data_IF_255343549287
#
_entry.id   IF_255343549287
#
_cell.length_a   1.000
_cell.length_b   1.000
_cell.length_c   1.000
_cell.angle_alpha   90.00
_cell.angle_beta   90.00
_cell.angle_gamma   90.00
#
_symmetry.space_group_name_H-M   'P 1'
#
loop_
_entity.id
_entity.type
_entity.pdbx_description
1 polymer ?
#
# COMPACT_ATOMS: atom_id res chain seq x y z
N UNK A 1 -13.62 9.37 19.62
CA UNK A 1 -11.66 9.19 18.90
C UNK A 1 -11.42 8.14 19.00
N UNK A 2 -11.25 7.50 17.91
CA UNK A 2 -10.50 6.10 18.32
C UNK A 2 -9.14 6.72 18.05
N UNK A 3 -8.56 6.22 19.26
CA UNK A 3 -7.11 6.70 19.60
C UNK A 3 -5.88 6.01 18.67
N UNK A 4 -6.19 5.00 16.99
CA UNK A 4 -5.63 4.37 16.14
C UNK A 4 -4.73 5.69 15.89
N UNK A 5 -5.41 6.62 15.07
CA UNK A 5 -4.65 7.48 14.56
C UNK A 5 -4.09 8.60 14.87
N UNK A 6 -3.65 8.82 16.59
CA UNK A 6 -2.35 9.23 16.95
C UNK A 6 -1.48 9.11 17.35
N UNK A 7 -1.19 7.98 16.79
CA UNK A 7 0.42 7.68 17.15
C UNK A 7 1.28 6.87 15.55
N UNK A 8 0.38 7.39 14.49
CA UNK A 8 1.06 7.69 12.88
C UNK A 8 2.62 8.33 13.10
N UNK A 9 3.78 7.35 13.47
CA UNK A 9 5.14 8.23 12.65
C UNK A 9 4.90 9.27 11.91
N UNK A 10 5.68 10.37 12.56
CA UNK A 10 5.69 11.49 10.88
C UNK A 10 6.94 11.16 9.87
N UNK A 11 6.35 10.19 8.92
CA UNK A 11 7.57 9.91 7.96
C UNK A 11 7.00 10.02 6.76
N UNK A 12 6.86 11.37 6.61
CA UNK A 12 7.14 12.02 5.30
C UNK A 12 5.93 11.94 4.78
N UNK A 13 4.59 12.03 5.10
CA UNK A 13 3.50 13.23 5.45
C UNK A 13 3.49 14.20 6.21
N UNK A 14 3.73 15.28 5.47
CA UNK A 14 3.88 17.14 6.24
C UNK A 14 2.19 17.07 7.33
N UNK A 15 2.91 17.28 8.07
CA UNK A 15 1.29 16.56 8.79
C UNK A 15 0.66 17.82 9.32
N UNK A 16 1.80 19.00 8.25
CA UNK A 16 1.20 20.61 8.51
C UNK A 16 0.45 20.69 7.05
N UNK A 17 0.24 19.91 6.20
CA UNK A 17 -0.08 20.43 5.12
C UNK A 17 -1.82 20.06 5.25
N UNK A 18 -2.58 21.55 4.27
CA UNK A 18 -4.16 21.62 4.55
C UNK A 18 -4.82 19.92 3.82
N UNK A 19 -4.13 19.40 3.23
CA UNK A 19 -4.87 17.94 2.54
C UNK A 19 -5.05 17.24 3.84
N UNK A 20 -3.79 16.82 4.73
CA UNK A 20 -3.77 16.15 5.75
C UNK A 20 -5.08 16.36 6.89
N UNK A 21 -5.73 17.35 6.99
CA UNK A 21 -6.52 17.64 7.82
C UNK A 21 -7.73 17.20 7.68
N UNK A 22 -8.26 17.68 5.79
CA UNK A 22 -9.16 17.13 5.18
C UNK A 22 -9.57 15.51 5.39
N UNK A 23 -8.01 15.02 4.78
CA UNK A 23 -7.83 13.60 5.10
C UNK A 23 -8.50 12.84 6.27
N UNK A 24 -7.90 14.03 7.62
CA UNK A 24 -8.52 13.07 8.94
C UNK A 24 -10.28 13.24 8.83
N UNK A 25 -10.50 14.49 8.66
CA UNK A 25 -12.12 14.35 8.59
C UNK A 25 -12.62 13.24 7.74
N UNK A 26 -12.09 13.13 6.74
CA UNK A 26 -12.64 11.89 5.67
C UNK A 26 -12.50 11.19 6.87
N UNK A 27 -11.61 10.53 7.17
CA UNK A 27 -11.61 9.02 7.73
C UNK A 27 -12.52 9.36 9.33
N UNK A 28 -12.94 10.21 9.80
CA UNK A 28 -13.33 10.38 10.78
C UNK A 28 -15.08 10.56 10.18
N UNK A 29 -15.54 10.33 9.00
CA UNK A 29 -17.36 11.00 8.33
C UNK A 29 -17.00 9.60 7.92
N UNK A 30 -16.20 8.71 7.71
CA UNK A 30 -16.51 7.35 7.54
C UNK A 30 -16.30 6.13 8.27
N UNK A 31 -16.22 6.86 9.85
CA UNK A 31 -16.76 5.99 10.44
C UNK A 31 -17.43 5.81 11.23
N UNK A 32 -18.28 6.61 11.05
CA UNK A 32 -19.71 7.04 11.21
C UNK A 32 -20.29 6.04 10.75
N UNK A 33 -19.97 5.60 9.70
CA UNK A 33 -20.90 4.37 8.86
C UNK A 33 -20.28 2.86 9.33
N UNK A 34 -19.23 2.91 9.42
CA UNK A 34 -18.51 1.31 9.55
C UNK A 34 -19.27 0.52 10.59
N UNK A 35 -20.01 1.23 11.50
CA UNK A 35 -21.51 0.47 12.38
C UNK A 35 -22.27 -0.43 11.90
N UNK A 36 -22.64 -0.25 10.62
CA UNK A 36 -23.73 -0.68 9.63
C UNK A 36 -23.19 -1.56 8.47
N UNK A 37 -21.52 -2.16 8.74
CA UNK A 37 -21.46 -3.05 8.04
C UNK A 37 -21.36 -4.38 8.22
N UNK A 38 -21.01 -5.69 7.89
CA UNK A 38 -21.21 -7.06 8.40
C UNK A 38 -20.49 -7.37 8.47
N UNK A 39 -19.08 -6.35 8.12
CA UNK A 39 -17.88 -7.05 8.24
C UNK A 39 -16.81 -6.38 7.10
N UNK A 40 -15.54 -6.83 7.12
CA UNK A 40 -14.51 -6.69 6.15
C UNK A 40 -14.08 -7.69 5.38
N UNK A 41 -13.35 -7.48 3.84
CA UNK A 41 -13.13 -8.20 3.41
C UNK A 41 -11.43 -7.35 2.93
N UNK A 42 -10.25 -8.88 3.19
CA UNK A 42 -9.08 -7.94 2.76
C UNK A 42 -8.77 -8.90 1.99
N UNK A 43 -7.98 -8.06 1.10
CA UNK A 43 -6.77 -8.43 -0.20
C UNK A 43 -5.62 -8.90 1.22
N UNK A 44 -5.60 -10.13 1.37
CA UNK A 44 -4.65 -11.20 2.10
C UNK A 44 -4.89 -12.33 1.81
N UNK A 45 -3.85 -13.08 2.53
CA UNK A 45 -4.25 -14.46 2.53
C UNK A 45 -3.93 -14.78 3.51
N UNK A 46 -4.45 -16.04 4.72
CA UNK A 46 -4.98 -16.61 5.77
C UNK A 46 -2.70 -17.53 5.93
N UNK A 47 -2.12 -17.75 4.91
CA UNK A 47 -0.90 -18.33 4.87
C UNK A 47 0.12 -17.58 5.19
N UNK A 48 -0.06 -16.18 4.60
CA UNK A 48 1.00 -14.70 4.87
C UNK A 48 0.57 -13.76 6.03
N UNK A 49 -1.00 -13.87 6.15
CA UNK A 49 -1.05 -12.46 7.35
C UNK A 49 -2.07 -13.12 8.56
N UNK A 50 -2.08 -14.56 8.39
CA UNK A 50 -3.14 -15.04 9.33
C UNK A 50 -3.18 -14.78 10.53
N UNK A 51 -1.92 -14.39 11.38
CA UNK A 51 -1.53 -14.14 12.87
C UNK A 51 -1.85 -12.59 12.56
N UNK A 52 -2.22 -11.63 12.48
CA UNK A 52 -2.39 -10.11 11.96
C UNK A 52 -4.52 -10.68 12.27
N UNK A 53 -5.13 -11.80 11.65
CA UNK A 53 -6.15 -11.89 11.70
C UNK A 53 -6.83 -12.10 12.44
N UNK A 54 -5.90 -12.69 13.22
CA UNK A 54 -6.55 -13.24 14.89
C UNK A 54 -6.68 -12.40 15.81
N UNK A 55 -5.57 -11.17 15.53
CA UNK A 55 -5.17 -9.94 16.22
C UNK A 55 -6.36 -9.00 16.28
N UNK A 56 -6.91 -8.47 14.66
CA UNK A 56 -7.83 -8.06 15.04
C UNK A 56 -9.17 -8.35 15.36
N UNK A 57 -9.43 -9.73 15.30
CA UNK A 57 -10.39 -10.27 15.95
C UNK A 57 -10.73 -10.18 17.68
N UNK A 58 -9.57 -9.45 18.33
CA UNK A 58 -9.25 -9.05 19.70
C UNK A 58 -9.59 -7.70 19.59
N UNK A 59 -9.58 -7.00 18.61
CA UNK A 59 -9.70 -5.35 18.94
C UNK A 59 -11.69 -5.25 19.24
N UNK A 60 -12.35 -4.45 20.52
CA UNK A 60 -13.05 -4.35 21.10
C UNK A 60 -14.16 -4.07 19.59
N UNK A 61 -13.98 -3.34 18.71
CA UNK A 61 -15.00 -2.73 17.88
C UNK A 61 -15.30 -3.23 16.59
N UNK A 62 -13.95 -4.11 16.47
CA UNK A 62 -14.08 -5.36 15.59
C UNK A 62 -14.55 -6.74 16.08
N UNK A 63 -14.57 -7.19 17.42
CA UNK A 63 -14.85 -8.70 17.98
C UNK A 63 -16.41 -9.48 17.14
N UNK A 64 -17.48 -8.47 17.02
CA UNK A 64 -19.06 -8.97 16.54
C UNK A 64 -18.86 -9.04 15.29
N UNK A 65 -17.39 -8.49 14.47
CA UNK A 65 -18.37 -8.34 12.77
C UNK A 65 -17.36 -9.42 12.35
N UNK A 66 -17.67 -9.64 10.80
CA UNK A 66 -17.25 -11.13 9.99
C UNK A 66 -15.78 -10.62 9.50
N UNK A 67 -14.54 -11.54 9.41
CA UNK A 67 -13.21 -10.66 8.56
C UNK A 67 -13.28 -11.99 7.54
N UNK A 68 -12.43 -11.49 6.57
CA UNK A 68 -12.71 -12.70 5.37
C UNK A 68 -11.27 -12.41 4.56
N UNK A 69 -10.17 -13.21 4.62
CA UNK A 69 -9.20 -12.83 4.07
C UNK A 69 -9.49 -13.66 2.76
N UNK A 70 -9.68 -13.17 1.58
CA UNK A 70 -9.38 -13.60 0.01
C UNK A 70 -8.84 -13.65 -0.67
N UNK A 71 -7.79 -12.97 -0.32
CA UNK A 71 -6.70 -12.47 -1.36
C UNK A 71 -5.58 -13.84 -1.05
N UNK A 72 -4.41 -13.61 -2.38
CA UNK A 72 -4.06 -12.54 -3.23
C UNK A 72 -5.26 -12.38 -4.52
N UNK A 73 -5.74 -11.52 -4.72
CA UNK A 73 -6.40 -11.21 -5.71
C UNK A 73 -5.50 -11.44 -6.95
N UNK A 74 -5.86 -12.44 -7.86
CA UNK A 74 -4.73 -11.98 -9.22
C UNK A 74 -5.19 -10.69 -9.86
N UNK A 75 -4.35 -9.70 -10.74
CA UNK A 75 -4.40 -9.15 -11.60
C UNK A 75 -5.63 -9.55 -12.43
N UNK A 76 -6.19 -8.80 -13.01
CA UNK A 76 -7.53 -8.59 -13.90
C UNK A 76 -6.32 -8.45 -15.30
N UNK A 77 -7.12 -9.59 -16.04
CA UNK A 77 -6.49 -9.60 -17.29
C UNK A 77 -6.96 -8.09 -17.88
N UNK A 78 -5.72 -7.57 -18.45
CA UNK A 78 -6.56 -6.50 -19.38
C UNK A 78 -6.67 -6.89 -20.62
N UNK A 79 -7.65 -7.42 -21.07
CA UNK A 79 -8.59 -7.80 -22.16
C UNK A 79 -8.36 -6.65 -23.07
N UNK A 80 -7.91 -6.33 -23.93
CA UNK A 80 -7.83 -5.28 -24.72
C UNK A 80 -6.36 -4.42 -25.44
N UNK A 81 -5.38 -4.87 -24.30
CA UNK A 81 -4.01 -4.28 -24.70
C UNK A 81 -3.08 -5.11 -26.13
N UNK A 82 -3.94 -4.72 -27.14
CA UNK A 82 -3.41 -5.96 -28.02
C UNK A 82 -2.42 -5.82 -28.82
N UNK A 83 -1.34 -4.54 -28.12
CA UNK A 83 -0.24 -4.51 -28.35
C UNK A 83 1.06 -4.70 -27.34
N UNK A 84 1.59 -5.97 -27.09
CA UNK A 84 2.95 -6.45 -25.92
C UNK A 84 3.65 -5.26 -26.00
N UNK A 85 3.89 -4.54 -24.76
CA UNK A 85 4.69 -3.59 -24.46
C UNK A 85 6.39 -3.88 -24.66
N UNK A 86 7.39 -2.63 -25.16
CA UNK A 86 8.52 -2.73 -25.83
C UNK A 86 9.03 -3.32 -24.36
N UNK A 87 8.85 -3.46 -23.39
CA UNK A 87 9.86 -3.31 -22.29
C UNK A 87 9.81 -5.27 -22.22
N UNK A 88 9.05 -5.62 -22.09
CA UNK A 88 8.58 -7.75 -22.48
C UNK A 88 9.57 -7.69 -23.39
N UNK A 89 9.60 -7.43 -24.65
CA UNK A 89 10.04 -8.32 -25.45
C UNK A 89 11.75 -7.73 -25.51
N UNK A 90 12.05 -6.56 -24.65
CA UNK A 90 13.75 -6.83 -24.11
C UNK A 90 13.89 -7.78 -22.92
N UNK A 91 12.67 -8.22 -21.71
CA UNK A 91 12.86 -8.71 -20.81
C UNK A 91 13.41 -10.50 -21.71
N UNK A 92 12.22 -11.03 -22.37
CA UNK A 92 12.48 -11.92 -23.20
C UNK A 92 14.14 -12.70 -23.44
N UNK A 93 14.68 -11.49 -23.86
CA UNK A 93 16.14 -11.25 -24.04
C UNK A 93 17.16 -11.46 -23.08
N UNK A 94 16.90 -11.62 -22.10
CA UNK A 94 17.74 -11.57 -20.40
C UNK A 94 17.47 -13.16 -19.81
N UNK A 95 18.87 -13.15 -19.50
CA UNK A 95 18.70 -14.93 -18.87
C UNK A 95 17.79 -15.13 -17.94
N UNK A 96 17.33 -16.05 -17.61
CA UNK A 96 16.63 -16.15 -16.14
C UNK A 96 17.14 -15.70 -14.97
N UNK A 97 16.24 -14.99 -14.12
CA UNK A 97 16.14 -14.64 -12.84
C UNK A 97 17.58 -13.16 -12.93
N UNK A 98 18.30 -12.43 -13.92
CA UNK A 98 18.98 -11.89 -14.47
C UNK A 98 18.25 -10.27 -14.11
N UNK A 99 16.79 -10.19 -14.46
CA UNK A 99 16.32 -8.46 -14.35
C UNK A 99 15.72 -8.37 -12.93
N UNK A 100 16.30 -7.00 -12.61
CA UNK A 100 15.27 -6.66 -11.24
C UNK A 100 14.44 -5.35 -11.75
N UNK A 101 13.03 -6.07 -11.57
CA UNK A 101 11.80 -4.98 -11.10
C UNK A 101 12.37 -4.04 -10.27
N UNK A 102 12.10 -3.06 -10.15
CA UNK A 102 12.10 -1.69 -9.40
C UNK A 102 10.83 -0.64 -9.40
N UNK A 103 10.44 -0.64 -8.85
CA UNK A 103 9.01 0.62 -8.65
C UNK A 103 8.57 0.91 -7.18
N UNK A 104 8.11 1.66 -7.13
CA UNK A 104 7.55 2.46 -6.20
C UNK A 104 6.20 2.93 -5.78
N UNK A 105 5.52 2.14 -6.66
CA UNK A 105 4.45 2.03 -7.37
C UNK A 105 3.48 3.61 -7.88
N UNK A 106 2.36 4.20 -8.22
CA UNK A 106 1.74 4.90 -8.71
C UNK A 106 2.65 6.54 -8.80
N UNK A 107 2.52 6.51 -7.12
CA UNK A 107 3.07 7.64 -6.79
C UNK A 107 4.56 8.07 -6.13
N UNK A 108 5.44 8.28 -6.38
CA UNK A 108 6.65 8.36 -5.87
C UNK A 108 7.05 9.63 -5.29
N UNK A 109 7.98 9.80 -4.27
CA UNK A 109 8.42 10.87 -3.42
C UNK A 109 9.72 10.54 -2.86
N UNK A 110 11.07 10.75 -3.79
CA UNK A 110 12.19 10.18 -3.08
C UNK A 110 13.12 11.97 -3.15
N UNK A 111 13.47 12.12 -2.01
CA UNK A 111 14.46 13.09 -1.81
C UNK A 111 16.02 13.04 -2.08
N UNK A 112 15.99 14.46 -3.34
CA UNK A 112 17.57 14.19 -4.23
C UNK A 112 18.24 14.40 -2.64
N UNK A 113 19.59 13.38 -2.62
CA UNK A 113 20.43 13.91 -1.95
C UNK A 113 21.55 14.02 -3.05
N UNK A 114 22.25 14.81 -3.10
CA UNK A 114 23.79 15.07 -3.66
C UNK A 114 24.61 15.03 -2.70
N UNK A 115 25.66 13.50 -3.62
CA UNK A 115 27.30 13.36 -2.82
C UNK A 115 27.92 14.24 -3.55
N UNK A 116 28.50 15.01 -3.38
CA UNK A 116 29.74 15.93 -4.35
C UNK A 116 30.61 15.03 -4.38
N UNK A 117 30.66 14.49 -5.21
CA UNK A 117 32.36 13.42 -5.19
C UNK A 117 32.75 14.68 -6.04
N UNK A 118 34.19 15.09 -5.08
CA UNK A 118 35.28 15.94 -5.24
C UNK A 118 36.06 15.45 -6.58
N UNK A 119 36.04 15.53 -7.83
CA UNK A 119 37.16 15.42 -9.37
C UNK A 119 38.00 16.43 -8.75
N UNK A 120 39.00 16.13 -7.90
CA UNK A 120 40.48 16.50 -7.55
C UNK A 120 40.93 15.87 -8.55
N UNK A 121 40.81 15.43 -9.89
CA UNK A 121 41.88 15.34 -11.05
C UNK A 121 43.10 16.41 -11.21
N UNK A 122 44.57 16.01 -11.42
CA UNK A 122 45.59 16.91 -11.52
C UNK A 122 45.99 17.31 -12.06
#
# INVERSE_FOLDING_TARGET
>A
MNNFYRNIPDHGMHLQHPRFQEFIEFIEAEQKYLGFSSGSLYNASKVIEGKFNNLIKKIPEEENKKHWSIGPFNAVELTGLNQRHKCLEWLDKQEPKSVIFVSFGTTTSLTRKRDVINKKAG
#
